data_IF_813022540014
#
_entry.id   IF_813022540014
#
_cell.length_a   1.000
_cell.length_b   1.000
_cell.length_c   1.000
_cell.angle_alpha   90.00
_cell.angle_beta   90.00
_cell.angle_gamma   90.00
#
_symmetry.space_group_name_H-M   'P 1'
#
loop_
_entity.id
_entity.type
_entity.pdbx_description
1 polymer ?
#
# COMPACT_ATOMS: atom_id res chain seq x y z
N UNK A 1 -79.01 34.93 70.63
CA UNK A 1 -77.64 35.78 70.17
C UNK A 1 -77.73 36.21 68.72
N UNK A 2 -77.49 37.48 68.16
CA UNK A 2 -77.02 38.33 66.93
C UNK A 2 -77.32 38.02 65.83
N UNK A 3 -78.25 38.16 65.08
CA UNK A 3 -78.73 37.96 63.80
C UNK A 3 -77.32 39.26 63.34
N UNK A 4 -75.93 38.61 62.37
CA UNK A 4 -75.14 38.55 61.82
C UNK A 4 -75.58 38.93 60.50
N UNK A 5 -76.39 39.37 59.77
CA UNK A 5 -76.36 39.68 58.15
C UNK A 5 -75.10 40.43 58.02
N UNK A 6 -74.12 39.10 57.67
CA UNK A 6 -73.37 39.69 56.64
C UNK A 6 -73.47 40.20 55.17
N UNK A 7 -72.96 41.05 54.70
CA UNK A 7 -73.35 42.36 53.86
C UNK A 7 -73.62 41.21 52.62
N UNK A 8 -74.38 41.07 51.93
CA UNK A 8 -74.36 40.87 50.60
C UNK A 8 -74.92 41.70 49.41
N UNK A 9 -74.22 43.25 49.69
CA UNK A 9 -74.83 44.19 48.98
C UNK A 9 -73.50 45.00 48.62
N UNK A 10 -72.46 44.11 47.90
CA UNK A 10 -71.60 45.41 47.18
C UNK A 10 -71.12 44.06 46.35
N UNK A 11 -71.35 43.54 44.83
CA UNK A 11 -70.81 43.19 43.80
C UNK A 11 -72.20 43.15 43.03
N UNK A 12 -72.62 43.87 42.46
CA UNK A 12 -73.86 43.80 40.92
C UNK A 12 -72.86 44.82 40.27
N UNK A 13 -71.58 45.19 40.03
CA UNK A 13 -71.23 45.82 38.95
C UNK A 13 -71.55 44.80 37.53
N UNK A 14 -72.51 45.86 36.96
CA UNK A 14 -73.07 44.92 35.95
C UNK A 14 -71.73 44.22 34.75
N UNK A 15 -72.01 42.86 34.77
CA UNK A 15 -71.01 41.95 34.09
C UNK A 15 -70.69 42.15 32.49
N UNK A 16 -72.11 43.17 32.09
CA UNK A 16 -71.59 44.06 30.90
C UNK A 16 -70.39 44.87 30.78
N UNK A 17 -70.21 45.72 32.16
CA UNK A 17 -69.44 47.08 32.27
C UNK A 17 -68.24 45.91 32.73
N UNK A 18 -67.78 44.98 33.14
CA UNK A 18 -66.57 44.42 33.73
C UNK A 18 -65.72 43.94 32.04
N UNK A 19 -66.61 43.13 31.79
CA UNK A 19 -66.51 42.84 30.33
C UNK A 19 -66.10 44.10 29.03
N UNK A 20 -66.57 45.23 28.68
CA UNK A 20 -66.79 46.07 28.10
C UNK A 20 -64.99 47.27 28.72
N UNK A 21 -65.37 47.14 29.95
CA UNK A 21 -64.11 47.89 30.66
C UNK A 21 -62.55 46.75 30.26
N UNK A 22 -62.60 45.38 30.62
CA UNK A 22 -61.89 45.16 30.01
C UNK A 22 -61.08 44.76 28.66
N UNK A 23 -62.19 44.93 27.64
CA UNK A 23 -62.10 45.42 26.22
C UNK A 23 -61.38 47.05 25.91
N UNK A 24 -62.14 47.52 26.77
CA UNK A 24 -61.83 49.27 26.33
C UNK A 24 -60.34 48.96 27.01
N UNK A 25 -60.11 48.35 28.00
CA UNK A 25 -58.75 48.58 28.68
C UNK A 25 -57.49 47.58 27.63
N UNK A 26 -57.82 46.99 27.04
CA UNK A 26 -57.13 45.84 25.77
C UNK A 26 -56.98 46.55 24.69
N UNK A 27 -58.12 47.18 24.28
CA UNK A 27 -57.91 48.94 23.08
C UNK A 27 -56.90 49.55 23.71
N UNK A 28 -57.50 50.13 25.07
CA UNK A 28 -56.42 51.28 25.28
C UNK A 28 -54.99 50.96 25.47
N UNK A 29 -54.70 49.79 25.53
CA UNK A 29 -52.94 49.27 25.85
C UNK A 29 -52.34 48.76 24.34
N UNK A 30 -53.41 48.37 23.26
CA UNK A 30 -53.06 48.53 21.85
C UNK A 30 -52.75 49.78 21.42
N UNK A 31 -53.86 50.86 21.44
CA UNK A 31 -53.44 52.23 21.15
C UNK A 31 -52.30 52.96 22.11
N UNK A 32 -52.24 52.57 23.01
CA UNK A 32 -50.35 52.65 23.53
C UNK A 32 -49.42 51.97 23.09
N UNK A 33 -49.86 50.53 23.02
CA UNK A 33 -48.25 50.06 22.35
C UNK A 33 -47.78 50.69 21.16
N UNK A 34 -49.49 51.13 20.41
CA UNK A 34 -49.38 51.90 18.79
C UNK A 34 -48.85 52.97 19.00
N UNK A 35 -49.28 54.04 19.94
CA UNK A 35 -48.58 55.33 19.83
C UNK A 35 -47.03 55.49 20.37
N UNK A 36 -46.70 54.59 21.38
CA UNK A 36 -45.43 53.87 21.32
C UNK A 36 -44.40 53.66 20.31
N UNK A 37 -45.07 52.87 19.15
CA UNK A 37 -44.51 52.42 18.31
C UNK A 37 -44.26 53.69 17.12
N UNK A 38 -45.12 55.07 17.28
CA UNK A 38 -44.97 55.92 16.37
C UNK A 38 -43.89 57.00 17.17
N UNK A 39 -43.49 57.02 18.09
CA UNK A 39 -42.28 58.03 18.48
C UNK A 39 -41.12 57.48 18.19
N UNK A 40 -40.95 58.47 17.79
CA UNK A 40 -39.21 57.97 16.80
C UNK A 40 -37.80 58.02 18.40
N UNK A 41 -37.73 57.10 18.60
CA UNK A 41 -36.47 56.65 19.47
C UNK A 41 -35.23 57.80 19.40
N UNK A 42 -35.15 58.52 18.75
CA UNK A 42 -34.38 59.62 18.73
C UNK A 42 -34.04 60.88 18.89
N UNK A 43 -34.98 61.12 19.76
CA UNK A 43 -35.41 62.33 20.91
C UNK A 43 -35.07 62.41 22.15
N UNK A 44 -34.67 61.00 22.85
CA UNK A 44 -34.32 60.74 23.88
C UNK A 44 -32.99 61.45 24.41
N UNK A 45 -33.17 62.55 24.23
CA UNK A 45 -32.03 63.37 25.18
C UNK A 45 -32.61 63.66 26.39
N UNK A 46 -30.92 63.36 27.23
CA UNK A 46 -31.45 63.56 28.90
C UNK A 46 -32.10 64.06 29.38
N UNK A 47 -33.41 63.76 30.41
CA UNK A 47 -34.29 64.30 31.07
C UNK A 47 -33.18 65.35 32.54
N UNK A 48 -32.92 66.71 31.71
CA UNK A 48 -32.36 67.77 32.69
C UNK A 48 -33.83 68.45 33.47
N UNK A 49 -34.28 68.18 34.00
CA UNK A 49 -35.28 69.12 35.15
C UNK A 49 -34.30 70.02 35.82
N UNK A 50 -34.56 70.68 35.64
CA UNK A 50 -34.33 72.38 36.37
C UNK A 50 -34.41 73.73 36.08
N UNK A 51 -35.04 74.09 34.95
CA UNK A 51 -35.52 75.86 35.62
C UNK A 51 -36.69 76.22 34.61
N UNK A 52 -37.69 76.77 35.84
CA UNK A 52 -38.36 77.84 35.98
C UNK A 52 -38.85 78.47 34.73
N UNK A 53 -40.25 78.43 34.88
CA UNK A 53 -41.24 79.35 34.57
C UNK A 53 -40.83 80.66 34.73
N UNK A 54 -41.33 81.50 33.50
CA UNK A 54 -41.36 83.00 33.34
C UNK A 54 -41.75 83.49 32.20
N UNK A 55 -43.10 83.49 31.38
CA UNK A 55 -43.81 84.90 30.91
C UNK A 55 -42.95 85.14 30.08
N UNK A 56 -43.86 85.70 29.04
CA UNK A 56 -45.47 86.21 28.91
C UNK A 56 -45.69 86.30 27.33
N UNK A 57 -46.80 86.46 27.14
CA UNK A 57 -47.60 87.37 26.00
C UNK A 57 -47.64 86.82 24.57
N UNK A 58 -48.48 86.27 23.93
CA UNK A 58 -49.68 86.93 23.52
C UNK A 58 -49.47 88.08 22.18
N UNK A 59 -50.19 87.56 21.05
CA UNK A 59 -50.97 88.16 19.75
C UNK A 59 -49.86 88.67 18.45
N UNK A 60 -50.32 87.86 17.50
CA UNK A 60 -50.59 88.87 16.51
C UNK A 60 -50.67 88.32 15.28
N UNK A 61 -52.05 87.64 15.06
CA UNK A 61 -52.42 88.53 14.06
C UNK A 61 -52.36 88.95 12.70
N UNK A 62 -51.97 88.70 11.39
CA UNK A 62 -52.69 88.50 10.30
C UNK A 62 -52.14 88.35 9.37
N UNK A 63 -53.72 87.47 8.21
CA UNK A 63 -54.05 87.13 7.41
C UNK A 63 -53.13 88.11 5.83
N UNK A 64 -52.57 87.36 4.93
CA UNK A 64 -52.69 87.63 4.41
C UNK A 64 -53.03 86.75 2.74
N UNK A 65 -54.06 86.79 1.66
CA UNK A 65 -54.55 86.02 0.53
C UNK A 65 -53.38 86.10 -0.34
N UNK A 66 -53.03 84.41 -1.16
CA UNK A 66 -53.27 84.35 -2.50
C UNK A 66 -52.89 82.89 -3.00
N UNK A 67 -53.88 82.70 -3.68
CA UNK A 67 -54.25 80.79 -4.03
C UNK A 67 -53.31 81.18 -4.91
N UNK A 68 -52.87 79.79 -5.10
CA UNK A 68 -52.23 79.18 -6.42
C UNK A 68 -52.54 77.73 -6.40
N UNK A 69 -53.27 77.09 -6.58
CA UNK A 69 -53.52 75.85 -6.97
C UNK A 69 -52.48 75.00 -7.81
N UNK A 70 -51.77 74.52 -7.11
CA UNK A 70 -50.91 73.59 -7.98
C UNK A 70 -51.83 71.98 -6.99
N UNK A 71 -52.52 71.53 -7.78
CA UNK A 71 -52.54 69.92 -7.42
C UNK A 71 -51.48 69.33 -7.48
N UNK A 72 -51.02 68.57 -6.54
CA UNK A 72 -50.00 67.47 -6.47
C UNK A 72 -51.16 66.65 -5.13
N UNK A 73 -51.50 65.67 -5.50
CA UNK A 73 -52.42 64.70 -4.45
C UNK A 73 -51.14 64.29 -3.36
N UNK A 74 -52.02 64.90 -1.96
CA UNK A 74 -51.03 64.34 -0.59
C UNK A 74 -50.51 63.17 -0.86
N UNK A 75 -49.34 63.16 -1.23
CA UNK A 75 -48.96 61.72 -1.58
C UNK A 75 -48.20 61.51 -0.59
N UNK A 76 -49.61 60.63 0.18
CA UNK A 76 -49.54 59.32 1.66
C UNK A 76 -47.90 58.54 0.71
N UNK A 77 -47.06 58.82 1.62
CA UNK A 77 -45.82 58.34 1.30
C UNK A 77 -46.20 56.82 1.67
N UNK A 78 -46.68 56.23 1.21
CA UNK A 78 -46.41 55.18 1.57
C UNK A 78 -45.60 54.34 2.05
N UNK A 79 -45.34 53.70 2.87
CA UNK A 79 -44.27 53.20 3.59
C UNK A 79 -43.60 51.85 2.27
N UNK A 80 -42.12 52.28 1.62
CA UNK A 80 -41.55 51.18 0.51
C UNK A 80 -41.98 49.75 1.18
N UNK A 81 -41.96 48.90 -0.18
CA UNK A 81 -42.15 47.59 -0.36
C UNK A 81 -41.09 46.93 0.71
N UNK A 82 -40.19 47.80 0.94
CA UNK A 82 -38.82 46.89 1.78
C UNK A 82 -39.17 47.05 3.43
N UNK A 83 -39.47 48.56 3.75
CA UNK A 83 -40.16 48.82 4.87
C UNK A 83 -41.66 48.31 5.72
N UNK A 84 -42.16 47.91 4.10
CA UNK A 84 -43.53 46.84 4.90
C UNK A 84 -43.26 45.44 4.83
N UNK A 85 -42.01 44.55 4.15
CA UNK A 85 -41.41 43.75 4.63
C UNK A 85 -40.59 43.88 5.91
N UNK A 86 -39.83 44.84 6.37
CA UNK A 86 -39.22 44.90 7.92
C UNK A 86 -40.23 44.86 8.83
N UNK A 87 -41.26 45.47 8.32
CA UNK A 87 -42.64 45.42 9.98
C UNK A 87 -43.17 44.22 9.54
N UNK A 88 -42.84 43.86 8.80
CA UNK A 88 -43.60 42.19 8.86
C UNK A 88 -43.13 41.31 9.29
N UNK A 89 -41.80 41.18 8.79
CA UNK A 89 -40.87 40.60 9.40
C UNK A 89 -40.68 40.53 11.33
N UNK A 90 -40.52 42.03 11.28
CA UNK A 90 -40.96 42.78 12.91
C UNK A 90 -41.80 41.91 13.65
N UNK A 91 -42.97 42.43 13.05
CA UNK A 91 -44.23 41.94 13.63
C UNK A 91 -44.64 40.43 13.94
N UNK A 92 -43.84 39.18 12.61
CA UNK A 92 -43.81 38.26 12.63
C UNK A 92 -42.80 37.28 13.64
N UNK A 93 -41.93 37.99 13.73
CA UNK A 93 -41.26 37.66 15.36
C UNK A 93 -41.40 38.31 16.47
N UNK A 94 -41.95 39.28 16.71
CA UNK A 94 -43.01 39.47 17.88
C UNK A 94 -44.08 38.90 18.23
N UNK A 95 -45.16 38.29 17.66
CA UNK A 95 -45.85 37.45 17.54
C UNK A 95 -45.66 36.07 17.39
N UNK A 96 -43.99 35.92 17.25
CA UNK A 96 -43.75 34.18 17.38
C UNK A 96 -43.34 34.20 18.75
N UNK A 97 -42.75 35.75 19.13
CA UNK A 97 -41.85 35.47 20.77
C UNK A 97 -43.17 35.51 22.00
N UNK A 98 -44.32 36.16 21.58
CA UNK A 98 -45.57 36.34 21.76
C UNK A 98 -46.31 34.74 22.03
N UNK A 99 -46.20 33.63 21.69
CA UNK A 99 -46.69 32.80 21.28
C UNK A 99 -45.40 31.68 22.30
N UNK A 100 -44.39 31.83 22.14
CA UNK A 100 -43.46 31.23 22.57
C UNK A 100 -43.85 31.68 24.35
N UNK A 101 -43.80 32.83 24.63
CA UNK A 101 -44.46 33.03 26.25
C UNK A 101 -45.45 32.88 26.89
N UNK A 102 -46.92 32.64 25.74
CA UNK A 102 -48.19 32.01 26.31
C UNK A 102 -47.60 30.52 26.34
N UNK A 103 -47.25 29.98 25.47
CA UNK A 103 -46.85 28.63 25.89
C UNK A 103 -46.38 28.46 26.79
N UNK A 104 -45.13 28.81 27.14
CA UNK A 104 -44.48 28.72 28.57
C UNK A 104 -45.02 29.10 29.88
N UNK A 105 -46.29 29.83 29.59
CA UNK A 105 -47.10 30.64 30.99
C UNK A 105 -48.09 29.35 31.05
N UNK A 106 -48.58 28.82 30.00
CA UNK A 106 -49.93 27.82 30.06
C UNK A 106 -49.16 26.16 30.46
N UNK A 107 -48.26 26.41 30.48
CA UNK A 107 -47.11 25.11 30.73
C UNK A 107 -47.13 24.72 32.50
N UNK A 108 -46.81 26.05 32.53
CA UNK A 108 -46.70 26.56 33.54
C UNK A 108 -47.45 26.13 34.61
N UNK A 109 -48.50 26.94 34.28
CA UNK A 109 -49.71 26.75 34.86
C UNK A 109 -50.30 24.91 34.93
N UNK A 110 -50.84 24.57 33.86
CA UNK A 110 -50.91 23.38 33.61
C UNK A 110 -50.46 22.16 34.97
N UNK A 111 -48.63 22.94 34.93
CA UNK A 111 -47.70 21.93 36.10
C UNK A 111 -48.18 21.87 37.66
N UNK A 112 -48.83 23.58 37.34
CA UNK A 112 -49.36 23.90 38.96
C UNK A 112 -50.62 23.34 38.93
N UNK A 113 -51.27 23.16 38.19
CA UNK A 113 -52.30 22.55 38.20
C UNK A 113 -52.72 21.24 38.79
N UNK A 114 -51.77 20.37 37.91
CA UNK A 114 -51.65 18.59 38.12
C UNK A 114 -51.24 18.67 39.44
N UNK A 115 -50.08 19.47 39.97
CA UNK A 115 -49.50 19.57 41.27
C UNK A 115 -50.33 19.44 42.71
N UNK A 116 -51.85 20.40 42.45
CA UNK A 116 -52.53 20.81 42.63
C UNK A 116 -53.35 19.47 43.15
N UNK A 117 -54.08 19.01 41.91
CA UNK A 117 -54.96 18.04 41.80
C UNK A 117 -53.84 16.81 42.65
N UNK A 118 -52.70 16.48 42.06
CA UNK A 118 -52.29 15.34 42.93
C UNK A 118 -52.22 15.75 44.73
N UNK A 119 -52.09 16.92 45.03
CA UNK A 119 -51.70 17.11 46.39
C UNK A 119 -53.38 16.72 46.87
N UNK A 120 -54.39 17.53 46.39
CA UNK A 120 -55.35 17.17 46.81
C UNK A 120 -56.35 15.59 47.05
N UNK A 121 -56.00 14.76 45.83
CA UNK A 121 -55.68 13.07 45.97
C UNK A 121 -55.10 12.33 46.93
N UNK A 122 -53.84 12.81 47.45
CA UNK A 122 -53.46 12.67 48.11
C UNK A 122 -53.81 12.58 50.14
N UNK A 123 -54.39 13.70 49.83
CA UNK A 123 -54.86 14.97 50.92
C UNK A 123 -56.55 13.93 51.46
N UNK A 124 -57.26 13.98 50.07
CA UNK A 124 -58.26 12.77 50.19
C UNK A 124 -58.03 11.50 50.51
N UNK A 125 -57.12 10.84 49.86
CA UNK A 125 -56.69 9.47 50.51
C UNK A 125 -56.67 9.24 51.98
N UNK A 126 -55.70 10.07 52.39
CA UNK A 126 -55.27 10.12 53.88
C UNK A 126 -56.38 10.74 54.63
N UNK A 127 -57.34 11.46 54.38
CA UNK A 127 -58.63 11.99 55.44
C UNK A 127 -59.48 10.97 55.48
N UNK A 128 -59.76 10.13 54.02
CA UNK A 128 -60.13 9.18 53.96
C UNK A 128 -60.08 7.56 54.98
N UNK A 129 -58.76 7.15 54.83
CA UNK A 129 -58.13 6.72 55.93
C UNK A 129 -58.16 7.02 58.04
N UNK A 130 -58.04 8.53 57.44
CA UNK A 130 -58.18 8.81 59.06
C UNK A 130 -59.04 8.89 60.21
N UNK A 131 -60.36 8.61 59.05
CA UNK A 131 -61.97 8.62 58.88
C UNK A 131 -62.27 7.28 59.43
N UNK A 132 -61.45 6.19 58.72
CA UNK A 132 -61.59 4.66 58.92
C UNK A 132 -61.15 4.44 59.78
N UNK A 133 -60.23 4.70 60.61
CA UNK A 133 -58.87 4.76 61.35
C UNK A 133 -59.84 4.76 62.44
N UNK A 134 -60.49 6.18 62.63
CA UNK A 134 -60.81 6.41 63.84
C UNK A 134 -62.45 6.32 64.34
N UNK A 135 -62.87 5.46 63.02
CA UNK A 135 -64.56 4.62 63.59
C UNK A 135 -63.98 3.61 63.89
N UNK A 136 -62.97 3.14 63.15
CA UNK A 136 -62.39 1.42 63.78
C UNK A 136 -61.95 1.70 65.45
N UNK A 137 -60.83 2.45 65.02
CA UNK A 137 -60.24 2.52 67.18
C UNK A 137 -60.99 3.38 67.96
N UNK A 138 -61.69 4.18 67.46
CA UNK A 138 -62.74 4.79 68.64
C UNK A 138 -64.31 4.81 68.77
N UNK A 139 -64.48 4.52 67.45
CA UNK A 139 -66.56 4.49 67.22
C UNK A 139 -67.01 3.12 67.80
N UNK A 140 -66.40 2.10 67.25
CA UNK A 140 -66.46 1.07 66.88
C UNK A 140 -66.22 0.32 68.44
N UNK A 141 -64.91 0.94 69.26
CA UNK A 141 -64.16 0.52 70.37
C UNK A 141 -65.08 1.41 71.53
N UNK A 142 -65.67 1.89 71.63
CA UNK A 142 -66.38 2.85 72.78
C UNK A 142 -68.01 2.58 72.90
N UNK A 143 -68.85 1.92 71.29
CA UNK A 143 -69.99 1.57 71.56
C UNK A 143 -70.78 0.93 72.48
N UNK A 144 -69.93 0.36 73.48
CA UNK A 144 -70.53 -0.47 74.87
C UNK A 144 -70.52 0.29 75.93
N UNK A 145 -70.18 1.59 76.36
CA UNK A 145 -70.26 2.39 76.88
C UNK A 145 -69.84 3.78 76.90
N UNK A 146 -71.17 4.38 76.39
CA UNK A 146 -71.41 5.55 76.45
C UNK A 146 -71.65 6.59 77.52
N UNK A 147 -70.41 7.85 77.66
CA UNK A 147 -70.40 8.87 79.08
C UNK A 147 -69.27 8.01 80.17
N UNK A 148 -68.78 7.31 79.86
CA UNK A 148 -67.71 6.78 81.23
C UNK A 148 -66.37 7.77 80.72
N UNK A 149 -65.59 8.05 81.62
CA UNK A 149 -64.22 8.71 81.89
C UNK A 149 -63.36 7.66 80.61
N UNK A 150 -63.45 6.51 80.96
CA UNK A 150 -62.57 5.56 79.81
C UNK A 150 -62.63 6.10 78.28
N UNK A 151 -64.16 6.62 77.95
CA UNK A 151 -64.29 6.79 76.87
C UNK A 151 -63.13 8.53 76.57
N UNK A 152 -63.45 9.19 77.31
CA UNK A 152 -63.02 10.74 77.32
C UNK A 152 -61.03 10.85 76.91
N UNK A 153 -60.90 9.27 78.51
CA UNK A 153 -59.21 9.30 78.29
C UNK A 153 -59.12 8.39 76.72
N UNK A 154 -59.56 7.80 76.37
CA UNK A 154 -59.34 7.15 74.70
C UNK A 154 -59.24 7.73 73.46
N UNK A 155 -60.07 8.76 74.18
CA UNK A 155 -59.77 10.26 72.78
C UNK A 155 -58.67 10.86 72.95
N UNK A 156 -58.73 11.21 74.21
CA UNK A 156 -57.37 12.29 74.36
C UNK A 156 -56.01 11.31 73.88
N UNK A 157 -56.25 10.04 74.58
CA UNK A 157 -54.69 9.21 74.11
C UNK A 157 -54.83 9.45 72.85
N UNK A 158 -55.34 8.92 71.59
CA UNK A 158 -55.70 8.89 70.23
C UNK A 158 -55.26 9.89 69.47
N UNK A 159 -55.99 11.71 69.95
CA UNK A 159 -55.31 12.44 69.50
C UNK A 159 -53.92 12.75 69.81
N UNK A 160 -53.19 12.52 71.18
CA UNK A 160 -51.96 12.52 71.19
C UNK A 160 -50.93 11.80 70.72
N UNK A 161 -51.37 10.34 70.47
CA UNK A 161 -50.94 9.81 69.16
C UNK A 161 -50.74 10.10 68.06
N UNK A 162 -51.63 10.73 67.42
CA UNK A 162 -51.71 11.51 66.33
C UNK A 162 -51.35 12.64 66.20
N UNK A 163 -50.82 13.34 66.91
CA UNK A 163 -50.07 14.47 67.38
C UNK A 163 -48.59 14.03 67.10
N UNK A 164 -48.40 13.24 67.93
CA UNK A 164 -47.02 12.57 67.49
C UNK A 164 -46.31 12.16 66.32
N UNK A 165 -47.79 11.61 65.62
CA UNK A 165 -47.16 10.52 64.57
C UNK A 165 -47.08 11.95 63.52
N UNK A 166 -47.91 13.18 63.52
CA UNK A 166 -47.76 14.73 62.82
C UNK A 166 -46.38 15.07 62.91
N UNK A 167 -46.01 15.24 64.32
CA UNK A 167 -44.35 15.71 64.53
C UNK A 167 -43.34 14.58 63.79
N UNK A 168 -43.23 13.28 63.87
CA UNK A 168 -42.65 12.63 63.06
C UNK A 168 -42.79 12.85 61.73
N UNK A 169 -43.59 13.08 60.95
CA UNK A 169 -44.26 13.38 59.37
C UNK A 169 -43.42 14.75 59.23
N UNK A 170 -43.26 15.77 60.25
CA UNK A 170 -43.32 17.43 60.27
C UNK A 170 -41.25 17.34 60.10
N UNK A 171 -40.52 16.09 60.77
CA UNK A 171 -39.20 16.08 61.13
C UNK A 171 -38.79 15.48 59.63
N UNK A 172 -39.57 14.42 59.23
CA UNK A 172 -39.29 13.12 57.97
C UNK A 172 -39.46 14.30 56.96
N UNK A 173 -40.36 15.49 56.51
CA UNK A 173 -40.41 16.21 55.29
C UNK A 173 -39.26 17.37 55.62
N UNK A 174 -39.10 17.70 56.66
CA UNK A 174 -37.54 18.19 56.78
C UNK A 174 -37.05 17.93 56.09
N UNK A 175 -36.54 16.80 56.83
CA UNK A 175 -34.86 16.09 56.28
C UNK A 175 -35.03 16.14 55.09
N UNK A 176 -36.57 15.69 54.22
CA UNK A 176 -36.64 15.40 53.04
C UNK A 176 -36.26 16.83 51.81
N UNK A 177 -37.09 17.91 52.59
CA UNK A 177 -36.43 19.66 52.29
C UNK A 177 -35.33 19.78 52.20
N UNK A 178 -34.28 19.28 53.15
CA UNK A 178 -32.86 19.61 53.29
C UNK A 178 -31.91 18.94 52.68
N UNK A 179 -32.40 17.74 52.39
CA UNK A 179 -31.83 16.79 51.11
C UNK A 179 -32.15 17.05 49.70
N UNK A 180 -33.17 17.57 49.68
CA UNK A 180 -33.48 17.65 48.06
C UNK A 180 -33.36 19.56 48.03
N UNK A 181 -33.11 20.05 48.63
CA UNK A 181 -32.57 21.45 48.48
C UNK A 181 -30.95 21.49 48.46
N UNK A 182 -30.02 20.61 48.66
CA UNK A 182 -28.71 20.09 48.66
C UNK A 182 -28.42 19.48 46.86
N UNK A 183 -29.01 18.76 46.87
CA UNK A 183 -29.48 17.98 45.51
C UNK A 183 -29.77 19.34 44.31
N UNK A 184 -30.86 19.82 44.55
CA UNK A 184 -30.92 21.29 44.09
C UNK A 184 -29.35 21.90 43.57
N UNK A 185 -29.41 22.17 44.81
CA UNK A 185 -27.59 22.97 44.73
C UNK A 185 -26.72 22.48 43.91
N UNK A 186 -26.40 21.13 43.95
CA UNK A 186 -25.35 20.28 43.18
C UNK A 186 -25.72 20.43 41.78
N UNK A 187 -27.00 19.74 41.67
CA UNK A 187 -27.54 20.03 40.10
C UNK A 187 -27.13 21.75 39.18
N UNK A 188 -27.57 22.60 39.97
CA UNK A 188 -27.13 23.60 39.56
C UNK A 188 -25.74 23.99 39.52
N UNK A 189 -24.74 23.77 40.38
CA UNK A 189 -23.45 23.55 40.28
C UNK A 189 -23.21 23.10 39.26
N UNK A 190 -23.65 21.61 38.51
CA UNK A 190 -22.67 20.74 37.60
C UNK A 190 -22.99 21.72 36.15
N UNK A 191 -24.80 22.12 36.31
CA UNK A 191 -24.93 22.89 35.30
C UNK A 191 -23.92 24.18 35.20
N UNK A 192 -23.77 25.00 36.00
CA UNK A 192 -23.39 26.12 35.87
C UNK A 192 -21.36 25.82 35.31
N UNK A 193 -20.66 24.28 35.82
CA UNK A 193 -19.58 24.22 35.23
C UNK A 193 -19.64 23.46 33.65
N UNK A 194 -20.86 23.24 33.31
CA UNK A 194 -20.71 22.83 31.94
C UNK A 194 -21.45 24.11 31.13
N UNK A 195 -21.97 24.94 31.41
CA UNK A 195 -21.82 26.47 30.91
C UNK A 195 -20.71 26.83 30.61
N UNK A 196 -20.32 27.19 31.88
CA UNK A 196 -18.49 27.89 31.51
C UNK A 196 -17.80 26.82 30.93
N UNK A 197 -17.65 25.60 30.39
CA UNK A 197 -17.06 24.63 29.43
C UNK A 197 -17.61 25.11 28.41
N UNK A 198 -18.93 25.06 28.00
CA UNK A 198 -18.97 25.74 26.85
C UNK A 198 -19.01 26.97 26.01
N UNK A 199 -18.80 28.18 26.76
CA UNK A 199 -18.16 29.73 27.06
C UNK A 199 -16.45 29.21 26.58
N UNK A 200 -15.77 28.20 27.38
CA UNK A 200 -14.50 28.07 26.97
C UNK A 200 -14.54 27.43 25.62
N UNK A 201 -15.46 27.22 24.45
CA UNK A 201 -15.96 26.01 23.18
C UNK A 201 -15.98 27.33 22.43
N UNK A 202 -15.44 27.84 22.24
CA UNK A 202 -15.97 28.76 21.03
C UNK A 202 -16.64 27.86 19.79
N UNK A 203 -17.34 28.25 19.38
CA UNK A 203 -18.17 27.62 18.21
C UNK A 203 -17.27 28.24 17.03
N UNK A 204 -16.30 29.29 17.16
CA UNK A 204 -15.11 29.26 16.25
C UNK A 204 -14.13 28.45 16.00
N UNK A 205 -13.95 27.81 17.59
CA UNK A 205 -12.88 27.14 17.40
C UNK A 205 -13.38 25.18 17.12
N UNK A 206 -14.16 25.30 17.18
CA UNK A 206 -14.99 23.49 16.44
C UNK A 206 -14.89 24.18 15.17
N UNK A 207 -15.28 25.30 14.36
CA UNK A 207 -15.45 25.44 12.66
C UNK A 207 -14.05 25.41 12.53
N UNK A 208 -12.97 26.04 13.02
CA UNK A 208 -11.32 26.08 13.08
C UNK A 208 -10.89 24.27 12.97
N UNK A 209 -11.61 23.73 14.31
CA UNK A 209 -11.07 22.03 13.55
C UNK A 209 -11.73 21.69 11.99
N UNK A 210 -12.75 21.90 12.03
CA UNK A 210 -13.42 21.61 11.18
C UNK A 210 -12.89 21.49 9.49
N UNK A 211 -12.32 22.75 9.74
CA UNK A 211 -11.28 23.32 8.55
C UNK A 211 -10.29 23.02 8.18
N UNK A 212 -9.41 22.34 9.55
CA UNK A 212 -8.26 22.06 9.76
C UNK A 212 -8.29 20.50 9.42
N UNK A 213 -9.32 19.67 9.41
CA UNK A 213 -9.40 18.69 9.34
C UNK A 213 -9.67 18.17 7.73
N UNK A 214 -10.72 19.13 7.34
CA UNK A 214 -10.84 19.00 5.57
C UNK A 214 -9.79 19.48 5.11
N UNK A 215 -8.66 20.38 5.71
CA UNK A 215 -7.66 20.50 5.07
C UNK A 215 -6.23 19.28 4.90
N UNK A 216 -6.49 18.53 6.24
CA UNK A 216 -5.63 17.53 5.92
C UNK A 216 -6.09 16.22 5.11
N UNK A 217 -7.54 15.94 5.18
CA UNK A 217 -8.18 15.20 4.36
C UNK A 217 -7.52 15.22 3.01
N UNK A 218 -7.37 16.92 2.70
CA UNK A 218 -7.33 17.10 1.46
C UNK A 218 -5.93 16.96 0.88
N UNK A 219 -5.38 17.16 1.83
CA UNK A 219 -3.62 16.80 1.63
C UNK A 219 -3.39 15.24 1.79
N UNK A 220 -4.41 14.52 2.65
CA UNK A 220 -3.48 13.01 2.59
C UNK A 220 -4.27 12.73 1.12
N UNK A 221 -5.27 12.95 0.56
CA UNK A 221 -5.85 12.37 -0.62
C UNK A 221 -5.03 13.03 -1.57
N UNK A 222 -4.29 14.56 -1.93
CA UNK A 222 -2.98 14.70 -2.53
C UNK A 222 -2.11 13.88 -2.49
N UNK A 223 -1.40 13.12 -1.63
CA UNK A 223 0.10 12.75 -1.49
C UNK A 223 -0.38 11.10 -1.50
N UNK A 224 -1.70 10.78 -1.21
CA UNK A 224 -2.32 9.66 -1.98
C UNK A 224 -2.42 9.24 -3.53
N UNK A 225 -2.86 10.34 -4.10
CA UNK A 225 -2.71 10.31 -5.86
C UNK A 225 -1.46 10.76 -5.92
N UNK A 226 -0.70 11.35 -5.72
CA UNK A 226 0.90 11.45 -5.75
C UNK A 226 1.73 9.73 -5.73
N UNK A 227 1.46 9.16 -4.46
CA UNK A 227 1.68 8.15 -4.65
C UNK A 227 1.23 7.12 -5.42
N UNK A 228 0.11 7.05 -5.87
CA UNK A 228 -0.51 6.17 -6.90
C UNK A 228 0.27 6.39 -8.11
N UNK A 229 0.77 7.83 -8.33
CA UNK A 229 1.05 8.07 -9.87
C UNK A 229 2.33 7.38 -9.89
N UNK A 230 3.37 7.36 -8.47
CA UNK A 230 4.72 7.01 -8.66
C UNK A 230 4.96 5.21 -8.65
N UNK A 231 4.19 4.80 -8.00
CA UNK A 231 3.80 3.49 -8.19
C UNK A 231 3.85 2.68 -9.32
N UNK A 232 2.66 3.56 -10.38
CA UNK A 232 2.58 3.11 -11.67
C UNK A 232 4.01 3.42 -12.66
N UNK A 233 4.48 4.64 -12.07
CA UNK A 233 5.66 4.84 -13.22
C UNK A 233 6.94 4.05 -12.06
N UNK A 234 6.68 3.80 -11.15
CA UNK A 234 8.04 2.28 -10.86
C UNK A 234 7.41 1.41 -11.50
N UNK A 235 6.00 0.71 -11.65
CA UNK A 235 5.89 -0.25 -12.41
C UNK A 235 6.65 -0.24 -13.68
N UNK A 236 5.64 0.52 -14.42
CA UNK A 236 6.25 0.69 -15.58
C UNK A 236 8.00 0.81 -16.05
N UNK A 237 9.21 1.58 -15.04
CA UNK A 237 10.35 1.72 -15.51
C UNK A 237 10.40 0.05 -15.10
N UNK A 238 10.31 -0.49 -13.97
CA UNK A 238 10.22 -2.03 -13.51
C UNK A 238 10.33 -2.83 -14.86
N UNK A 239 8.88 -2.79 -15.79
CA UNK A 239 8.63 -3.59 -17.05
C UNK A 239 9.79 -2.65 -18.04
N UNK A 240 10.18 -1.89 -18.43
CA UNK A 240 10.72 -1.25 -19.11
C UNK A 240 12.59 -1.57 -18.33
N UNK A 241 12.65 -1.74 -17.46
CA UNK A 241 14.09 -2.71 -17.34
C UNK A 241 14.16 -3.67 -17.44
N UNK A 242 13.32 -5.10 -17.00
CA UNK A 242 13.29 -6.43 -17.21
C UNK A 242 13.68 -6.44 -18.56
N UNK A 243 12.96 -5.86 -19.56
CA UNK A 243 12.89 -5.62 -20.75
C UNK A 243 14.37 -5.65 -21.43
N UNK A 244 14.94 -4.67 -20.69
CA UNK A 244 16.54 -4.32 -21.16
C UNK A 244 17.41 -5.42 -21.18
N UNK A 245 17.07 -5.88 -19.40
CA UNK A 245 17.91 -6.49 -18.65
C UNK A 245 17.78 -8.10 -20.24
N UNK A 246 16.60 -8.68 -20.31
CA UNK A 246 16.56 -9.84 -20.76
C UNK A 246 17.22 -9.43 -22.90
N UNK A 247 16.77 -8.57 -22.88
CA UNK A 247 17.51 -8.21 -24.33
C UNK A 247 19.12 -8.30 -24.39
N UNK A 248 19.89 -7.77 -23.01
CA UNK A 248 20.95 -7.55 -23.03
C UNK A 248 21.89 -9.37 -22.41
N UNK A 249 20.57 -9.66 -21.81
CA UNK A 249 20.92 -11.16 -21.81
C UNK A 249 21.55 -12.29 -23.08
N UNK A 250 20.01 -11.83 -23.69
CA UNK A 250 20.13 -12.51 -24.98
C UNK A 250 21.23 -11.79 -26.14
N UNK A 251 21.69 -10.73 -26.25
CA UNK A 251 22.59 -10.68 -26.63
C UNK A 251 23.87 -10.92 -26.25
N UNK A 252 24.22 -10.95 -25.15
CA UNK A 252 25.56 -11.99 -24.03
C UNK A 252 25.77 -13.08 -24.12
N UNK A 253 24.38 -14.05 -24.63
CA UNK A 253 24.55 -15.24 -25.13
C UNK A 253 24.91 -15.71 -26.32
N UNK A 254 24.33 -14.46 -27.20
CA UNK A 254 24.61 -14.55 -28.76
C UNK A 254 26.17 -14.41 -28.85
N UNK A 255 26.79 -14.02 -28.07
CA UNK A 255 27.92 -12.91 -28.32
C UNK A 255 29.21 -14.25 -27.92
N UNK A 256 28.75 -14.94 -27.06
CA UNK A 256 29.42 -16.27 -26.10
C UNK A 256 29.53 -17.12 -27.32
N UNK A 257 28.27 -17.67 -27.65
CA UNK A 257 27.98 -18.58 -28.98
C UNK A 257 28.71 -18.41 -30.13
N UNK A 258 29.02 -17.16 -31.22
CA UNK A 258 29.35 -16.57 -31.65
C UNK A 258 31.10 -16.78 -31.52
N UNK A 259 31.69 -16.31 -30.69
CA UNK A 259 32.89 -16.63 -29.63
C UNK A 259 33.67 -17.94 -29.92
N UNK A 260 32.64 -18.72 -29.67
CA UNK A 260 32.92 -20.37 -29.69
C UNK A 260 32.89 -20.73 -30.41
N UNK A 261 31.88 -20.21 -31.83
CA UNK A 261 31.96 -20.57 -33.02
C UNK A 261 33.25 -20.10 -33.77
N UNK A 262 33.94 -19.00 -33.49
CA UNK A 262 34.89 -17.89 -34.41
C UNK A 262 36.32 -19.39 -33.35
N UNK A 263 36.17 -19.20 -32.12
CA UNK A 263 37.22 -20.29 -32.07
C UNK A 263 37.26 -21.48 -32.59
N UNK A 264 36.45 -22.44 -32.99
CA UNK A 264 36.27 -23.75 -33.52
C UNK A 264 36.06 -23.26 -34.98
N UNK A 265 36.11 -22.34 -35.36
CA UNK A 265 36.31 -22.14 -36.98
C UNK A 265 37.98 -21.63 -37.38
N UNK A 266 38.51 -20.87 -36.33
CA UNK A 266 39.98 -20.80 -36.17
C UNK A 266 40.58 -21.98 -35.95
N UNK A 267 40.61 -23.08 -34.95
CA UNK A 267 41.15 -24.39 -35.23
C UNK A 267 41.13 -25.31 -36.63
N UNK A 268 39.63 -25.30 -37.36
CA UNK A 268 39.35 -25.95 -38.81
C UNK A 268 40.66 -25.74 -39.13
N UNK A 269 40.54 -24.17 -39.49
CA UNK A 269 41.13 -23.22 -40.43
C UNK A 269 42.63 -23.88 -40.41
N UNK A 270 43.27 -23.80 -38.96
CA UNK A 270 44.52 -24.27 -38.97
C UNK A 270 44.91 -25.66 -38.94
N UNK A 271 43.97 -26.56 -38.70
CA UNK A 271 43.81 -27.85 -39.25
C UNK A 271 43.87 -27.95 -41.19
N UNK A 272 43.29 -27.13 -41.87
CA UNK A 272 43.15 -27.17 -43.23
C UNK A 272 44.78 -26.59 -43.83
N UNK A 273 45.23 -25.37 -43.01
CA UNK A 273 46.13 -25.47 -43.59
C UNK A 273 47.26 -25.87 -42.95
N UNK A 274 47.54 -26.58 -42.22
CA UNK A 274 48.56 -27.67 -41.81
C UNK A 274 48.73 -29.15 -42.84
N UNK A 275 47.24 -29.43 -43.72
CA UNK A 275 46.66 -30.45 -44.47
C UNK A 275 47.43 -29.98 -46.13
N UNK A 276 47.11 -28.34 -46.20
CA UNK A 276 47.08 -27.89 -47.50
C UNK A 276 48.80 -27.81 -47.39
N UNK A 277 49.29 -27.24 -46.59
CA UNK A 277 50.93 -27.18 -46.34
C UNK A 277 51.50 -28.33 -46.76
N UNK A 278 51.03 -29.71 -46.06
CA UNK A 278 51.78 -30.85 -46.68
C UNK A 278 51.18 -31.82 -47.98
N UNK A 279 50.14 -31.48 -47.75
CA UNK A 279 49.39 -31.79 -49.55
C UNK A 279 50.46 -31.13 -50.63
N UNK A 280 51.05 -29.69 -50.77
CA UNK A 280 51.97 -29.49 -51.32
C UNK A 280 52.92 -30.11 -51.36
N UNK A 281 53.74 -30.15 -49.89
CA UNK A 281 54.97 -30.51 -49.94
C UNK A 281 54.59 -32.40 -51.09
N UNK A 282 53.78 -32.90 -50.53
CA UNK A 282 53.65 -34.20 -51.16
C UNK A 282 53.35 -33.70 -52.58
N UNK A 283 53.18 -33.28 -53.29
CA UNK A 283 52.76 -32.74 -54.80
C UNK A 283 54.24 -32.69 -55.45
N UNK A 284 54.97 -31.75 -54.66
CA UNK A 284 56.09 -30.94 -54.71
C UNK A 284 56.98 -32.47 -55.49
N UNK A 285 57.03 -33.54 -54.47
CA UNK A 285 57.65 -34.51 -54.12
C UNK A 285 57.17 -35.43 -55.32
N UNK A 286 56.12 -35.58 -55.80
CA UNK A 286 55.59 -36.33 -56.78
C UNK A 286 55.88 -35.96 -57.58
N UNK A 287 56.22 -34.42 -58.23
CA UNK A 287 56.32 -33.75 -59.24
C UNK A 287 57.62 -34.10 -59.74
N UNK A 288 58.63 -33.97 -58.44
CA UNK A 288 60.03 -34.19 -58.91
C UNK A 288 60.57 -35.16 -59.08
N UNK A 289 59.80 -36.57 -58.95
CA UNK A 289 59.26 -37.64 -59.18
C UNK A 289 59.35 -38.07 -60.54
N UNK A 290 58.46 -37.72 -61.00
CA UNK A 290 57.40 -37.60 -62.12
C UNK A 290 58.44 -37.02 -62.83
N UNK A 291 58.96 -35.50 -63.06
CA UNK A 291 60.22 -35.51 -63.69
C UNK A 291 61.36 -35.97 -64.00
N UNK A 292 61.69 -36.75 -62.53
CA UNK A 292 63.08 -37.78 -62.77
C UNK A 292 62.85 -39.41 -63.69
N UNK A 293 61.78 -39.44 -63.74
CA UNK A 293 60.74 -40.67 -64.42
C UNK A 293 60.74 -40.67 -65.56
N UNK A 294 60.43 -39.00 -66.39
CA UNK A 294 60.04 -38.63 -67.75
C UNK A 294 61.91 -38.43 -68.21
N UNK A 295 62.43 -38.15 -67.72
CA UNK A 295 64.07 -38.15 -67.98
C UNK A 295 64.46 -39.25 -67.80
N UNK A 296 64.52 -40.22 -67.34
CA UNK A 296 64.63 -41.59 -67.77
C UNK A 296 64.09 -42.08 -68.47
N UNK A 297 62.54 -41.89 -69.21
CA UNK A 297 62.34 -42.44 -70.35
C UNK A 297 62.40 -41.51 -71.19
N UNK A 298 62.55 -40.21 -71.41
CA UNK A 298 63.54 -39.56 -72.61
C UNK A 298 65.17 -40.79 -73.02
N UNK A 299 65.67 -40.66 -71.92
CA UNK A 299 67.48 -41.61 -71.99
C UNK A 299 66.87 -42.57 -72.39
N UNK A 300 65.96 -43.40 -72.35
CA UNK A 300 65.83 -44.59 -72.88
C UNK A 300 65.64 -44.81 -74.03
N UNK A 301 66.75 -45.27 -74.66
CA UNK A 301 66.43 -46.10 -76.16
C UNK A 301 66.98 -47.45 -75.90
N UNK A 302 65.58 -48.32 -76.51
CA UNK A 302 65.22 -49.53 -76.81
C UNK A 302 66.61 -50.44 -77.68
N UNK A 303 67.65 -51.24 -77.08
CA UNK A 303 68.55 -51.27 -77.81
C UNK A 303 67.91 -52.54 -78.89
N UNK A 304 68.92 -51.82 -80.10
CA UNK A 304 68.61 -52.49 -81.58
C UNK A 304 68.55 -54.32 -81.26
N UNK A 305 67.53 -55.11 -81.79
CA UNK A 305 67.03 -56.53 -81.45
C UNK A 305 68.37 -56.97 -81.52
N UNK A 306 68.95 -57.27 -82.94
CA UNK A 306 70.12 -57.73 -83.12
C UNK A 306 71.95 -57.65 -82.43
N UNK A 307 71.86 -56.64 -81.80
CA UNK A 307 72.74 -55.74 -80.44
C UNK A 307 71.89 -57.06 -79.02
N UNK A 308 70.83 -56.44 -79.18
CA UNK A 308 70.43 -57.33 -77.64
C UNK A 308 70.84 -59.00 -77.93
N UNK A 309 70.75 -59.38 -78.93
CA UNK A 309 70.64 -60.77 -79.26
C UNK A 309 72.20 -61.34 -78.97
N UNK A 310 73.15 -60.55 -79.93
CA UNK A 310 74.51 -60.86 -80.09
C UNK A 310 74.77 -60.31 -78.36
N UNK A 311 75.03 -59.33 -77.41
CA UNK A 311 75.23 -59.62 -76.17
C UNK A 311 74.62 -60.65 -75.50
N UNK A 312 73.43 -61.03 -75.89
CA UNK A 312 72.74 -62.41 -74.97
C UNK A 312 73.94 -63.66 -74.90
N UNK A 313 73.84 -63.45 -76.37
CA UNK A 313 74.88 -64.93 -77.07
C UNK A 313 76.25 -65.01 -76.65
N UNK A 314 76.88 -63.36 -76.62
CA UNK A 314 78.13 -63.54 -75.43
C UNK A 314 78.36 -63.84 -74.41
N UNK A 315 77.11 -63.20 -73.83
CA UNK A 315 76.78 -63.92 -72.25
C UNK A 315 76.92 -65.30 -71.82
N UNK A 316 76.36 -65.84 -73.17
CA UNK A 316 75.98 -66.79 -72.80
C UNK A 316 76.96 -67.87 -73.11
N UNK A 317 77.96 -67.78 -74.46
CA UNK A 317 78.90 -68.01 -74.40
C UNK A 317 80.48 -67.94 -73.15
N UNK A 318 79.99 -66.60 -72.70
CA UNK A 318 81.23 -66.73 -71.90
C UNK A 318 80.60 -67.53 -70.37
N UNK A 319 79.26 -67.83 -70.35
CA UNK A 319 78.77 -68.59 -68.99
C UNK A 319 79.06 -70.11 -69.52
N UNK A 320 79.08 -70.22 -70.69
CA UNK A 320 79.52 -71.94 -71.02
C UNK A 320 81.12 -72.08 -71.07
N UNK A 321 81.91 -70.96 -71.40
CA UNK A 321 83.35 -70.70 -71.67
C UNK A 321 83.45 -71.02 -69.71
N UNK A 322 83.01 -70.39 -69.00
CA UNK A 322 82.98 -70.13 -67.43
C UNK A 322 82.74 -71.61 -67.30
N UNK A 323 81.71 -72.44 -67.67
CA UNK A 323 81.22 -73.80 -67.25
C UNK A 323 82.35 -74.53 -67.92
N UNK A 324 83.19 -74.84 -69.05
CA UNK A 324 83.60 -75.85 -69.18
C UNK A 324 85.31 -75.21 -68.89
N UNK A 325 85.73 -74.30 -68.35
CA UNK A 325 87.39 -73.81 -67.88
C UNK A 325 86.68 -74.47 -66.25
N UNK A 326 86.07 -74.44 -65.56
CA UNK A 326 85.07 -75.39 -64.78
C UNK A 326 85.39 -76.48 -64.41
N UNK A 327 84.86 -77.12 -65.42
CA UNK A 327 84.88 -78.10 -65.93
C UNK A 327 86.45 -79.27 -65.82
N UNK A 328 86.84 -78.26 -66.80
CA UNK A 328 88.77 -78.80 -67.01
C UNK A 328 89.33 -78.58 -65.94
N UNK A 329 89.05 -77.06 -64.66
CA UNK A 329 90.13 -77.34 -63.58
C UNK A 329 89.31 -78.56 -62.58
N UNK A 330 88.26 -78.95 -62.39
CA UNK A 330 87.75 -80.55 -61.68
C UNK A 330 88.55 -81.54 -62.25
N UNK A 331 88.33 -81.86 -63.45
CA UNK A 331 89.34 -82.53 -64.46
C UNK A 331 90.85 -82.49 -63.95
N UNK A 332 91.30 -81.65 -63.94
CA UNK A 332 92.95 -81.29 -63.40
C UNK A 332 92.81 -81.78 -62.25
N UNK A 333 92.06 -81.53 -61.03
CA UNK A 333 91.97 -81.66 -59.89
C UNK A 333 91.98 -83.25 -59.34
N UNK A 334 90.90 -84.17 -60.13
CA UNK A 334 90.80 -85.26 -60.39
C UNK A 334 92.34 -86.40 -61.09
N UNK A 335 92.85 -86.03 -62.07
CA UNK A 335 93.83 -86.47 -62.39
C UNK A 335 95.02 -86.11 -61.56
N UNK A 336 95.08 -85.15 -60.86
CA UNK A 336 96.01 -84.50 -59.96
C UNK A 336 96.18 -85.77 -58.59
N UNK A 337 94.32 -85.93 -57.82
CA UNK A 337 94.52 -86.99 -57.32
C UNK A 337 94.82 -88.38 -57.85
N UNK A 338 94.32 -89.07 -58.83
CA UNK A 338 94.47 -90.19 -59.27
C UNK A 338 96.78 -89.93 -59.48
N UNK A 339 97.07 -89.61 -59.96
CA UNK A 339 98.58 -89.36 -60.01
C UNK A 339 99.07 -89.29 -58.62
N UNK A 340 98.69 -88.42 -57.56
CA UNK A 340 98.89 -88.74 -55.96
C UNK A 340 98.92 -90.36 -55.10
N UNK A 341 97.43 -90.77 -55.85
CA UNK A 341 96.90 -91.95 -55.40
C UNK A 341 98.03 -93.68 -55.84
N UNK A 342 98.65 -93.11 -57.23
CA UNK A 342 99.33 -94.22 -58.21
C UNK A 342 100.84 -94.15 -57.05
N UNK A 343 101.08 -92.67 -56.91
CA UNK A 343 102.54 -92.65 -56.18
C UNK A 343 102.34 -93.24 -54.78
N UNK A 344 101.35 -93.14 -54.27
CA UNK A 344 101.03 -93.62 -52.76
C UNK A 344 100.67 -95.45 -53.13
N UNK A 345 100.56 -96.11 -53.64
CA UNK A 345 100.12 -97.45 -54.07
C UNK A 345 100.95 -98.28 -54.60
N UNK A 346 102.42 -97.69 -55.88
CA UNK A 346 102.90 -98.20 -56.48
C UNK A 346 104.82 -97.77 -55.72
N UNK A 347 105.44 -98.12 -54.47
CA UNK A 347 106.29 -98.27 -54.18
C UNK A 347 107.49 -98.07 -54.48
N UNK A 348 107.93 -97.10 -55.10
CA UNK A 348 108.88 -96.86 -55.77
C UNK A 348 109.44 -95.68 -54.83
N UNK A 349 110.90 -95.83 -54.03
CA UNK A 349 110.87 -94.73 -53.30
C UNK A 349 112.33 -94.28 -54.45
N UNK A 350 112.70 -92.82 -54.28
CA UNK A 350 113.72 -92.03 -54.67
C UNK A 350 113.71 -92.02 -56.47
N UNK A 351 113.11 -91.11 -57.06
CA UNK A 351 113.48 -90.20 -58.24
C UNK A 351 112.94 -88.66 -57.80
N UNK A 352 114.06 -87.91 -58.35
CA UNK A 352 113.74 -86.77 -58.33
C UNK A 352 112.97 -86.43 -59.52
N UNK A 353 111.74 -85.54 -59.36
CA UNK A 353 110.76 -85.20 -60.86
C UNK A 353 111.31 -83.64 -60.48
N UNK A 354 111.69 -82.80 -61.41
CA UNK A 354 111.88 -81.53 -62.19
C UNK A 354 110.89 -81.51 -62.71
N UNK A 355 109.25 -80.43 -62.35
CA UNK A 355 108.66 -80.32 -63.63
C UNK A 355 108.94 -78.70 -63.82
N UNK A 356 109.90 -78.49 -64.75
CA UNK A 356 110.13 -77.44 -65.90
C UNK A 356 108.97 -77.08 -66.47
N UNK A 357 108.17 -75.70 -65.68
CA UNK A 357 107.40 -74.81 -66.16
C UNK A 357 108.04 -73.89 -67.24
N UNK A 358 106.95 -74.03 -68.52
CA UNK A 358 107.32 -72.44 -69.76
C UNK A 358 106.69 -71.43 -68.74
N UNK A 359 107.92 -70.51 -68.25
CA UNK A 359 107.26 -69.19 -67.80
C UNK A 359 108.10 -69.21 -66.61
N UNK A 360 108.78 -68.85 -66.33
CA UNK A 360 109.74 -68.32 -65.09
C UNK A 360 109.46 -67.98 -63.62
N UNK A 361 109.87 -69.03 -62.78
CA UNK A 361 110.38 -68.50 -61.57
C UNK A 361 109.57 -68.23 -60.40
N UNK A 362 109.06 -70.04 -60.14
CA UNK A 362 109.08 -69.88 -58.89
C UNK A 362 109.95 -71.61 -58.43
N UNK A 363 110.91 -71.59 -57.58
CA UNK A 363 111.82 -72.51 -56.64
C UNK A 363 111.10 -72.75 -55.32
N UNK A 364 110.02 -73.77 -55.30
CA UNK A 364 109.41 -74.18 -54.40
C UNK A 364 110.30 -75.08 -53.74
N UNK A 365 110.68 -74.26 -52.79
CA UNK A 365 111.55 -75.66 -51.74
C UNK A 365 110.18 -76.72 -51.21
N UNK A 366 110.42 -78.08 -50.96
CA UNK A 366 110.12 -79.15 -50.85
C UNK A 366 109.54 -79.13 -49.36
N UNK A 367 110.09 -77.65 -48.69
CA UNK A 367 109.69 -78.30 -47.36
C UNK A 367 108.20 -77.27 -47.25
N UNK A 368 107.90 -76.50 -48.06
CA UNK A 368 106.12 -76.04 -48.23
C UNK A 368 105.35 -77.20 -48.28
N UNK A 369 105.29 -78.05 -48.93
CA UNK A 369 104.97 -79.61 -49.78
C UNK A 369 104.75 -80.09 -48.14
N UNK A 370 105.68 -80.51 -47.50
CA UNK A 370 105.13 -81.27 -46.16
C UNK A 370 104.08 -80.19 -45.08
N UNK A 371 104.24 -79.05 -45.18
CA UNK A 371 103.51 -78.15 -44.77
C UNK A 371 102.11 -78.11 -45.25
N UNK A 372 101.75 -78.05 -46.30
CA UNK A 372 100.66 -78.21 -46.86
C UNK A 372 99.91 -79.51 -46.85
N UNK A 373 100.57 -80.65 -47.12
CA UNK A 373 99.89 -81.97 -46.50
C UNK A 373 100.00 -82.36 -45.13
N UNK A 374 100.31 -81.65 -44.18
CA UNK A 374 99.85 -81.57 -42.89
C UNK A 374 98.28 -80.83 -42.62
N UNK A 375 98.35 -79.76 -43.34
CA UNK A 375 97.30 -79.17 -43.40
C UNK A 375 96.28 -79.45 -44.07
N UNK A 376 96.35 -80.64 -45.20
CA UNK A 376 95.07 -81.01 -45.87
C UNK A 376 94.38 -82.60 -45.44
N UNK A 377 95.50 -83.09 -44.42
CA UNK A 377 95.31 -84.62 -43.39
C UNK A 377 94.78 -84.01 -42.13
N UNK A 378 94.69 -83.03 -41.71
CA UNK A 378 94.68 -82.23 -40.55
C UNK A 378 92.54 -81.61 -40.65
N UNK A 379 92.44 -81.77 -42.24
CA UNK A 379 90.43 -81.17 -42.57
C UNK A 379 90.21 -82.18 -42.96
N UNK A 380 90.34 -83.96 -42.97
CA UNK A 380 89.45 -84.93 -43.30
C UNK A 380 89.36 -85.88 -42.42
N UNK A 381 89.28 -85.16 -41.27
CA UNK A 381 89.00 -86.09 -40.28
C UNK A 381 87.70 -85.35 -39.46
#
# INVERSE_FOLDING_TARGET
ETSERCGLDSLYVPLSCSYGNATLKIETEMFEKYLNKLEPKDQRGPRMTDFKTSSVDFSQLRNRRKSKSRATAERLIGLTMDQKYELGQRELEETKEEMRQMRANSERDLQNHEAILEEAEIRWAELKKAMQDFDRDILQNLSKKKGSIVATQKIMKYLEDKNHLRDLMKDKLRLKNISLKAQKKKILLHLKQKEEVDEALHEVDFQQLKIENAQFLEKIDERNRELLQLKMTAGNTLQVLNFYKKKLQNAMETSSRLEKEISLKKEMLEKIERETIQGEKERAQAESLNKKLRKQLSNYRVPHVMKYVQETMESYDLEKSIEIWERKVEIAEVKQYLVFADIIFSGKKNEYVCFRARDGSACILIDIFLFILNRVLCKTI
#
